data_IF_573601563308
#
_entry.id   IF_573601563308
#
_cell.length_a   1.000
_cell.length_b   1.000
_cell.length_c   1.000
_cell.angle_alpha   90.00
_cell.angle_beta   90.00
_cell.angle_gamma   90.00
#
_symmetry.space_group_name_H-M   'P 1'
#
loop_
_entity.id
_entity.type
_entity.pdbx_description
1 polymer ?
#
# COMPACT_ATOMS: atom_id res chain seq x y z
N UNK A 1 7.68 -28.51 5.40
CA UNK A 1 8.42 -29.13 6.51
C UNK A 1 9.95 -28.22 6.05
N UNK A 2 9.54 -26.61 5.79
CA UNK A 2 10.86 -25.71 5.84
C UNK A 2 11.28 -24.67 7.08
N UNK A 3 10.39 -24.30 7.80
CA UNK A 3 10.29 -23.35 8.67
C UNK A 3 11.84 -23.65 10.26
N UNK A 4 11.42 -25.07 10.59
CA UNK A 4 12.10 -25.68 12.11
C UNK A 4 13.90 -24.53 12.49
N UNK A 5 14.05 -24.17 11.18
CA UNK A 5 15.68 -24.57 11.60
C UNK A 5 16.14 -23.24 11.38
N UNK A 6 15.77 -22.21 11.47
CA UNK A 6 16.86 -20.65 11.24
C UNK A 6 16.09 -19.97 12.23
N UNK A 7 15.93 -19.55 13.50
CA UNK A 7 15.52 -18.68 14.58
C UNK A 7 15.66 -17.52 13.93
N UNK A 8 16.72 -17.05 13.70
CA UNK A 8 17.08 -15.36 13.01
C UNK A 8 16.32 -15.29 11.96
N UNK A 9 15.96 -15.89 10.77
CA UNK A 9 15.12 -15.89 10.36
C UNK A 9 13.58 -15.24 10.20
N UNK A 10 13.30 -16.04 11.14
CA UNK A 10 11.62 -16.35 11.82
C UNK A 10 11.58 -14.89 12.29
N UNK A 11 12.63 -13.81 13.40
CA UNK A 11 12.73 -12.58 13.91
C UNK A 11 12.59 -11.67 12.76
N UNK A 12 13.53 -12.18 11.49
CA UNK A 12 13.49 -10.96 10.57
C UNK A 12 12.43 -10.82 9.79
N UNK A 13 11.79 -12.01 9.40
CA UNK A 13 10.65 -11.95 8.72
C UNK A 13 9.22 -11.30 9.35
N UNK A 14 9.06 -11.16 10.95
CA UNK A 14 8.53 -10.26 11.86
C UNK A 14 8.84 -9.17 11.72
N UNK A 15 9.69 -9.40 12.10
CA UNK A 15 10.20 -7.11 11.73
C UNK A 15 9.94 -6.60 10.77
N UNK A 16 10.59 -7.26 9.28
CA UNK A 16 9.85 -7.06 8.19
C UNK A 16 8.57 -6.56 8.10
N UNK A 17 7.75 -7.90 8.52
CA UNK A 17 6.40 -7.60 8.64
C UNK A 17 5.75 -6.47 9.50
N UNK A 18 6.12 -6.02 10.35
CA UNK A 18 5.79 -5.01 11.09
C UNK A 18 6.24 -3.35 10.48
N UNK A 19 7.39 -3.49 9.93
CA UNK A 19 7.86 -2.48 9.51
C UNK A 19 7.35 -2.26 8.20
N UNK A 20 6.44 -2.99 7.15
CA UNK A 20 5.63 -2.88 6.63
C UNK A 20 4.53 -2.29 6.69
N UNK A 21 3.74 -2.94 7.80
CA UNK A 21 2.58 -1.94 8.41
C UNK A 21 3.05 -0.56 9.07
N UNK A 22 4.12 -0.52 9.47
CA UNK A 22 4.38 1.04 9.91
C UNK A 22 4.48 1.73 8.74
N UNK A 23 5.33 1.79 7.86
CA UNK A 23 5.32 2.20 6.59
C UNK A 23 4.21 2.57 6.09
N UNK A 24 2.92 1.23 5.58
CA UNK A 24 2.37 1.65 5.21
C UNK A 24 1.30 3.09 6.27
N UNK A 25 0.88 2.77 7.29
CA UNK A 25 0.62 3.97 8.50
C UNK A 25 1.12 5.54 8.07
N UNK A 26 2.57 5.40 8.01
CA UNK A 26 3.05 6.47 7.54
C UNK A 26 3.27 7.33 6.43
N UNK A 27 2.60 6.52 5.45
CA UNK A 27 2.30 6.92 4.27
C UNK A 27 1.16 7.49 4.23
N UNK A 28 -0.09 6.99 4.91
CA UNK A 28 -1.22 7.39 4.82
C UNK A 28 -0.83 8.82 5.78
N UNK A 29 -0.32 8.82 6.69
CA UNK A 29 -0.45 10.52 7.73
C UNK A 29 0.37 11.37 6.65
N UNK A 30 1.36 10.56 5.49
CA UNK A 30 1.54 11.67 5.11
C UNK A 30 0.76 12.26 3.81
N UNK A 31 0.15 11.58 3.43
CA UNK A 31 -0.38 11.99 2.21
C UNK A 31 -1.87 12.77 2.81
N UNK A 32 -2.27 12.05 4.26
CA UNK A 32 -3.08 13.09 4.86
C UNK A 32 -2.44 14.71 5.20
N UNK A 33 -1.15 14.65 5.33
CA UNK A 33 -0.53 15.94 5.97
C UNK A 33 -0.45 16.83 4.82
N UNK A 34 0.06 15.97 3.30
CA UNK A 34 0.52 16.82 2.11
C UNK A 34 -0.94 17.57 2.26
N UNK A 35 -2.20 17.18 2.24
CA UNK A 35 -3.72 17.73 2.01
C UNK A 35 -4.35 18.21 2.91
N UNK A 36 -2.84 18.82 4.35
CA UNK A 36 -3.22 19.28 5.21
C UNK A 36 -4.79 19.32 6.12
N UNK A 37 -5.57 18.08 5.60
CA UNK A 37 -6.29 17.41 6.21
C UNK A 37 -5.90 16.36 7.71
N UNK A 38 -6.65 17.33 8.82
CA UNK A 38 -6.96 17.12 10.12
C UNK A 38 -7.51 16.07 10.55
N UNK A 39 -7.67 14.78 10.47
CA UNK A 39 -8.36 14.23 11.11
C UNK A 39 -7.95 13.26 12.14
N UNK A 40 -9.13 13.60 13.53
CA UNK A 40 -8.38 12.39 14.51
C UNK A 40 -8.70 11.20 14.54
N UNK A 41 -7.77 10.66 15.63
CA UNK A 41 -7.31 9.05 15.20
C UNK A 41 -8.37 8.15 15.07
N UNK A 42 -10.09 8.17 15.69
CA UNK A 42 -10.12 7.53 15.32
C UNK A 42 -11.09 7.32 13.68
N UNK A 43 -10.98 8.18 13.31
CA UNK A 43 -11.47 8.58 12.09
C UNK A 43 -10.24 8.10 11.06
N UNK A 44 -9.46 8.04 11.23
CA UNK A 44 -7.61 7.49 10.48
C UNK A 44 -7.67 6.52 10.71
N UNK A 45 -8.10 5.19 11.97
CA UNK A 45 -8.50 3.93 11.82
C UNK A 45 -9.50 3.44 10.91
N UNK A 46 -10.23 3.97 11.14
CA UNK A 46 -12.14 3.73 10.45
C UNK A 46 -11.42 3.77 8.71
N UNK A 47 -10.51 5.09 8.34
CA UNK A 47 -10.09 4.38 6.75
C UNK A 47 -9.22 3.96 6.81
N UNK A 48 -8.54 3.39 7.84
CA UNK A 48 -7.54 2.52 7.38
C UNK A 48 -8.32 0.73 7.28
N UNK A 49 -9.20 0.94 8.08
CA UNK A 49 -9.52 -0.58 8.41
C UNK A 49 -10.69 -0.53 7.24
N UNK A 50 -11.65 0.49 6.52
CA UNK A 50 -12.05 0.27 5.24
C UNK A 50 -11.16 0.26 4.19
N UNK A 51 -10.13 1.05 3.72
CA UNK A 51 -8.77 0.46 2.87
C UNK A 51 -8.50 -1.07 2.97
N UNK A 52 -8.08 -1.51 4.13
CA UNK A 52 -7.59 -3.03 4.37
C UNK A 52 -9.01 -3.82 3.70
N UNK A 53 -10.43 -3.21 4.50
CA UNK A 53 -11.55 -4.73 3.64
C UNK A 53 -11.73 -4.13 2.47
N UNK A 54 -11.92 -3.46 1.95
CA UNK A 54 -11.24 -3.26 0.40
C UNK A 54 -10.62 -4.16 -0.25
N UNK A 55 -9.09 -4.25 0.57
CA UNK A 55 -7.92 -5.05 -0.51
C UNK A 55 -8.69 -6.42 0.38
N UNK A 56 -8.88 -6.64 1.17
CA UNK A 56 -9.30 -8.23 1.34
C UNK A 56 -10.79 -8.61 0.99
N UNK A 57 -11.39 -7.74 -0.01
CA UNK A 57 -12.19 -8.54 -1.29
C UNK A 57 -11.87 -8.78 -1.84
N UNK A 58 -12.23 -10.20 -2.57
CA UNK A 58 -11.67 -10.58 -3.74
C UNK A 58 -11.34 -10.04 -5.11
N UNK A 59 -10.09 -10.52 -5.63
CA UNK A 59 -9.06 -9.91 -6.42
C UNK A 59 -10.31 -8.76 -7.55
N UNK A 60 -11.36 -9.24 -8.47
CA UNK A 60 -12.13 -8.31 -9.10
C UNK A 60 -12.23 -7.13 -8.91
N UNK A 61 -12.63 -6.75 -7.38
CA UNK A 61 -12.86 -5.05 -7.11
C UNK A 61 -11.35 -4.65 -6.53
N UNK A 62 -10.35 -4.77 -7.54
CA UNK A 62 -9.03 -4.08 -7.04
C UNK A 62 -8.74 -2.56 -6.87
N UNK A 63 -10.03 -1.78 -8.27
CA UNK A 63 -9.62 -0.29 -8.34
C UNK A 63 -10.87 0.31 -8.19
N UNK A 64 -11.90 -0.16 -8.28
CA UNK A 64 -13.18 0.67 -8.10
C UNK A 64 -13.87 0.12 -6.58
N UNK A 65 -12.89 -0.73 -6.00
CA UNK A 65 -13.80 -1.13 -4.45
C UNK A 65 -13.16 -0.33 -3.49
N UNK A 66 -11.89 0.25 -3.44
CA UNK A 66 -11.34 0.95 -3.03
C UNK A 66 -11.27 2.57 -3.06
N UNK A 67 -11.41 3.14 -4.13
CA UNK A 67 -12.43 4.12 -4.51
C UNK A 67 -13.99 4.62 -3.70
N UNK A 68 -14.81 3.44 -3.81
CA UNK A 68 -15.82 3.57 -3.46
C UNK A 68 -15.51 3.64 -1.90
N UNK A 69 -14.96 2.67 -1.13
CA UNK A 69 -14.33 2.61 0.35
C UNK A 69 -14.16 4.13 0.92
N UNK A 70 -13.00 4.69 -0.07
CA UNK A 70 -12.42 5.77 0.56
C UNK A 70 -14.00 7.34 0.50
N UNK A 71 -14.61 6.83 -1.09
CA UNK A 71 -16.01 7.65 -1.09
C UNK A 71 -16.64 7.53 0.21
N UNK A 72 -17.32 6.44 0.66
CA UNK A 72 -17.57 5.69 1.66
C UNK A 72 -17.30 6.39 3.11
N UNK A 73 -15.94 6.21 3.29
CA UNK A 73 -15.44 7.04 4.34
C UNK A 73 -15.62 8.73 5.02
N UNK A 74 -15.48 9.04 3.32
CA UNK A 74 -15.03 10.54 3.38
C UNK A 74 -16.78 11.43 3.49
N UNK A 75 -17.47 10.43 3.28
CA UNK A 75 -18.99 11.03 2.94
C UNK A 75 -19.50 10.45 4.23
N UNK A 76 -19.29 9.43 4.79
CA UNK A 76 -19.81 9.44 6.20
C UNK A 76 -19.01 10.11 7.53
N UNK A 77 -18.03 10.76 6.98
CA UNK A 77 -17.41 11.21 7.89
C UNK A 77 -17.46 13.05 7.82
N UNK A 78 -18.56 12.94 6.43
CA UNK A 78 -19.23 14.93 6.50
C UNK A 78 -18.09 15.84 5.99
N UNK A 79 -17.23 14.82 4.80
CA UNK A 79 -15.67 15.57 4.53
C UNK A 79 -15.80 16.14 2.99
N UNK A 80 -15.06 17.16 2.59
CA UNK A 80 -15.45 17.85 1.03
C UNK A 80 -15.24 17.06 0.18
N UNK A 81 -15.98 16.50 -1.28
CA UNK A 81 -15.79 15.70 -2.01
C UNK A 81 -14.75 16.27 -2.65
N UNK A 82 -13.64 17.61 -2.96
CA UNK A 82 -12.54 17.60 -3.30
C UNK A 82 -11.62 17.60 -2.67
N UNK A 83 -11.96 17.16 -1.41
CA UNK A 83 -10.65 16.18 -0.59
C UNK A 83 -10.56 14.65 -1.03
N UNK A 84 -11.81 14.01 -0.89
CA UNK A 84 -11.65 13.16 -1.42
C UNK A 84 -10.63 12.37 -2.84
N UNK A 85 -11.12 13.23 -4.20
CA UNK A 85 -10.35 13.22 -5.12
C UNK A 85 -8.88 13.47 -5.17
N UNK A 86 -8.87 14.99 -4.36
CA UNK A 86 -7.31 14.79 -3.67
C UNK A 86 -6.81 13.67 -3.00
N UNK A 87 -7.01 13.12 -2.38
CA UNK A 87 -6.60 11.84 -1.80
C UNK A 87 -6.36 10.37 -2.44
N UNK A 88 -7.65 10.45 -3.38
CA UNK A 88 -7.46 8.95 -4.35
C UNK A 88 -6.07 9.24 -5.36
N UNK A 89 -6.42 10.71 -5.45
CA UNK A 89 -5.13 10.92 -7.08
C UNK A 89 -4.16 10.32 -5.89
N UNK A 90 -3.36 11.41 -5.29
CA UNK A 90 -2.07 11.04 -4.40
C UNK A 90 -1.80 9.62 -4.18
N UNK A 91 -2.89 8.65 -3.65
CA UNK A 91 -2.83 7.12 -3.22
C UNK A 91 -2.44 6.94 -4.62
N UNK A 92 -3.28 6.90 -5.98
CA UNK A 92 -2.70 6.20 -7.32
C UNK A 92 -1.43 6.69 -7.66
N UNK A 93 -1.33 7.73 -7.94
CA UNK A 93 0.14 8.55 -8.04
C UNK A 93 1.51 7.94 -7.62
N UNK A 94 1.04 7.26 -6.28
CA UNK A 94 1.72 6.71 -5.06
C UNK A 94 1.95 5.33 -5.86
N UNK A 95 0.86 4.36 -5.79
CA UNK A 95 0.90 3.30 -6.56
C UNK A 95 1.50 3.05 -8.15
N UNK A 96 1.56 4.08 -8.85
CA UNK A 96 2.04 4.64 -10.24
C UNK A 96 3.37 3.95 -9.92
N UNK A 97 4.09 4.90 -9.08
CA UNK A 97 5.66 5.19 -8.52
C UNK A 97 6.00 3.75 -8.08
N UNK A 98 5.15 2.85 -7.77
CA UNK A 98 5.52 1.68 -6.64
C UNK A 98 6.07 1.25 -7.97
N UNK A 99 4.83 0.98 -9.00
CA UNK A 99 4.49 -0.16 -10.21
C UNK A 99 5.76 0.21 -10.89
N UNK A 100 5.82 1.73 -11.08
CA UNK A 100 7.14 2.02 -12.09
C UNK A 100 8.59 1.49 -12.00
N UNK A 101 8.87 1.84 -10.07
CA UNK A 101 10.16 1.27 -9.62
C UNK A 101 10.15 -0.04 -9.58
N UNK A 102 9.52 -1.03 -9.21
CA UNK A 102 9.52 -2.16 -9.49
C UNK A 102 9.07 -3.16 -10.86
N UNK A 103 8.71 -2.45 -12.20
CA UNK A 103 8.69 -3.06 -13.26
C UNK A 103 10.35 -2.30 -13.80
N UNK A 104 11.25 -1.48 -13.72
CA UNK A 104 12.16 -1.22 -13.91
C UNK A 104 13.37 -2.11 -13.12
N UNK A 105 12.81 -2.23 -11.84
CA UNK A 105 13.75 -3.38 -10.84
C UNK A 105 13.93 -4.35 -11.79
N UNK A 106 12.28 -4.82 -11.95
CA UNK A 106 12.26 -6.23 -12.38
C UNK A 106 12.93 -6.62 -14.10
N UNK A 107 13.07 -5.47 -14.90
CA UNK A 107 13.44 -5.44 -15.76
C UNK A 107 15.01 -5.18 -16.25
N UNK A 108 15.66 -4.64 -15.06
CA UNK A 108 17.27 -4.72 -14.66
C UNK A 108 17.43 -6.57 -13.96
N UNK A 109 17.02 -6.72 -12.99
CA UNK A 109 16.98 -8.43 -12.93
C UNK A 109 16.98 -9.16 -14.32
N UNK A 110 15.69 -9.13 -15.16
CA UNK A 110 16.04 -10.30 -16.29
C UNK A 110 17.03 -10.18 -17.04
N UNK A 111 16.94 -8.60 -17.27
CA UNK A 111 18.71 -8.33 -17.79
C UNK A 111 19.94 -9.12 -17.83
N UNK A 112 19.99 -9.42 -16.10
CA UNK A 112 21.12 -9.93 -15.01
C UNK A 112 20.69 -11.34 -15.55
N UNK A 113 19.73 -11.91 -15.23
CA UNK A 113 18.92 -13.62 -15.74
C UNK A 113 19.42 -13.62 -17.15
N UNK A 114 19.57 -13.27 -18.36
CA UNK A 114 19.74 -13.73 -19.36
C UNK A 114 21.54 -13.73 -20.04
N UNK A 115 22.05 -12.81 -19.23
CA UNK A 115 23.59 -13.09 -19.28
C UNK A 115 24.06 -13.83 -18.70
N UNK A 116 23.67 -14.71 -17.79
CA UNK A 116 23.80 -15.82 -16.76
C UNK A 116 23.94 -17.34 -17.52
N UNK A 117 22.83 -17.38 -18.34
CA UNK A 117 22.07 -18.63 -18.91
C UNK A 117 22.83 -18.93 -20.21
N UNK A 118 23.48 -18.26 -20.29
CA UNK A 118 24.61 -17.83 -21.79
C UNK A 118 26.00 -18.72 -21.63
N UNK A 119 26.37 -19.41 -20.39
CA UNK A 119 27.94 -19.70 -19.96
C UNK A 119 27.87 -21.09 -19.76
N UNK A 120 26.48 -21.57 -20.08
CA UNK A 120 26.15 -23.18 -20.11
C UNK A 120 26.00 -23.27 -21.15
#
# INVERSE_FOLDING_TARGET
SFFINKPKTFYFTILVSILGWAGMLVELLLILAFLKIEIPMIDFVYLVVAMRLALLLPVPGGIGTMEAAIFWVFTSLGLNTFDVVGMIALIRLRDLVIVLFGMIAFHYLMKRSIWLGRQD
#
